data_IF_779747655655
#
_entry.id   IF_779747655655
#
_cell.length_a   1.000
_cell.length_b   1.000
_cell.length_c   1.000
_cell.angle_alpha   90.00
_cell.angle_beta   90.00
_cell.angle_gamma   90.00
#
_symmetry.space_group_name_H-M   'P 1'
#
loop_
_entity.id
_entity.type
_entity.pdbx_description
1 polymer ?
#
# COMPACT_ATOMS: atom_id res chain seq x y z
N UNK A 1 4.21 -19.39 -18.27
CA UNK A 1 3.81 -17.71 -17.97
C UNK A 1 4.33 -17.23 -16.36
N UNK A 2 5.50 -17.74 -16.21
CA UNK A 2 6.02 -17.46 -15.23
C UNK A 2 7.29 -16.59 -14.92
N UNK A 3 7.67 -16.54 -16.47
CA UNK A 3 9.54 -16.10 -16.84
C UNK A 3 9.16 -14.06 -17.13
N UNK A 4 7.94 -14.02 -17.41
CA UNK A 4 8.34 -12.36 -17.52
C UNK A 4 7.55 -11.74 -16.38
N UNK A 5 7.18 -12.26 -15.56
CA UNK A 5 6.74 -11.61 -14.16
C UNK A 5 8.13 -11.60 -13.33
N UNK A 6 8.81 -12.78 -12.87
CA UNK A 6 10.23 -12.58 -12.61
C UNK A 6 11.08 -11.53 -13.05
N UNK A 7 11.05 -11.44 -14.58
CA UNK A 7 12.40 -10.39 -14.93
C UNK A 7 11.64 -8.86 -15.08
N UNK A 8 9.98 -9.06 -14.70
CA UNK A 8 9.57 -7.52 -14.25
C UNK A 8 10.10 -7.53 -12.88
N UNK A 9 9.92 -8.20 -12.20
CA UNK A 9 10.48 -7.83 -10.50
C UNK A 9 12.31 -7.68 -10.53
N UNK A 10 13.25 -8.77 -11.31
CA UNK A 10 14.45 -8.70 -11.37
C UNK A 10 15.04 -7.30 -12.01
N UNK A 11 13.96 -7.07 -12.81
CA UNK A 11 14.15 -5.51 -13.83
C UNK A 11 14.47 -4.24 -12.88
N UNK A 12 13.27 -4.10 -12.24
CA UNK A 12 13.07 -3.11 -11.01
C UNK A 12 14.51 -2.91 -9.99
N UNK A 13 13.87 -4.39 -9.81
CA UNK A 13 15.18 -4.59 -8.95
C UNK A 13 16.94 -4.17 -9.59
N UNK A 14 17.31 -4.31 -10.53
CA UNK A 14 18.32 -3.75 -11.53
C UNK A 14 18.40 -2.38 -11.65
N UNK A 15 17.01 -1.30 -11.71
CA UNK A 15 17.29 0.14 -11.86
C UNK A 15 17.10 0.83 -10.48
N UNK A 16 16.63 -0.17 -9.34
CA UNK A 16 16.73 0.57 -8.04
C UNK A 16 18.39 0.28 -7.43
N UNK A 17 18.64 -0.57 -7.88
CA UNK A 17 20.38 -0.99 -7.38
C UNK A 17 20.59 -1.37 -6.10
N UNK A 18 21.83 -1.51 -5.40
CA UNK A 18 22.01 -2.07 -4.43
C UNK A 18 21.50 -1.21 -3.06
N UNK A 19 21.34 0.14 -3.42
CA UNK A 19 21.44 1.24 -1.99
C UNK A 19 19.33 1.24 -2.21
N UNK A 20 18.90 0.80 -3.27
CA UNK A 20 17.60 0.98 -3.47
C UNK A 20 16.36 -0.23 -2.77
N UNK A 21 15.39 0.79 -2.50
CA UNK A 21 14.40 -0.29 -1.95
C UNK A 21 13.19 -0.63 -2.54
N UNK A 22 12.86 -1.61 -2.75
CA UNK A 22 11.68 -2.22 -3.63
C UNK A 22 10.74 -2.55 -2.92
N UNK A 23 8.87 -1.74 -2.87
CA UNK A 23 8.31 -2.44 -2.03
C UNK A 23 6.96 -2.19 -3.02
N UNK A 24 6.21 -3.22 -2.48
CA UNK A 24 4.72 -3.83 -2.93
C UNK A 24 3.92 -3.96 -2.39
N UNK A 25 2.94 -3.73 -2.63
CA UNK A 25 1.61 -4.25 -1.49
C UNK A 25 1.00 -5.61 -1.83
N UNK A 26 0.99 -6.32 -0.53
CA UNK A 26 0.48 -7.79 -0.61
C UNK A 26 -0.75 -7.82 0.07
N UNK A 27 -1.86 -7.06 0.08
CA UNK A 27 -2.97 -7.70 0.69
C UNK A 27 -3.56 -8.42 -0.10
N UNK A 28 -4.26 -8.90 1.11
CA UNK A 28 -4.73 -10.57 1.36
C UNK A 28 -6.25 -10.35 2.40
N UNK A 29 -6.94 -9.18 1.71
CA UNK A 29 -8.57 -9.40 2.30
C UNK A 29 -9.41 -10.68 1.80
N UNK A 30 -9.43 -11.50 0.57
CA UNK A 30 -9.80 -12.81 0.20
C UNK A 30 -9.32 -14.21 0.90
N UNK A 31 -8.17 -13.45 1.36
CA UNK A 31 -7.20 -14.40 1.87
C UNK A 31 -7.41 -14.80 3.59
N UNK A 32 -8.37 -13.79 4.01
CA UNK A 32 -8.76 -13.46 5.71
C UNK A 32 -10.09 -14.03 5.99
N UNK A 33 -10.40 -15.11 7.19
CA UNK A 33 -11.32 -14.97 7.57
C UNK A 33 -11.47 -14.20 8.77
N UNK A 34 -12.48 -13.61 8.42
CA UNK A 34 -12.49 -12.04 9.44
C UNK A 34 -13.55 -12.49 10.62
N UNK A 35 -14.01 -14.01 10.83
CA UNK A 35 -14.45 -14.51 12.47
C UNK A 35 -13.53 -14.95 13.05
N UNK A 36 -12.47 -15.41 12.28
CA UNK A 36 -11.20 -16.21 12.92
C UNK A 36 -9.67 -15.81 12.64
N UNK A 37 -9.32 -14.27 12.74
CA UNK A 37 -8.48 -13.89 11.36
C UNK A 37 -7.30 -14.92 12.29
N UNK A 38 -6.37 -14.69 11.06
CA UNK A 38 -5.09 -15.80 11.14
C UNK A 38 -4.55 -15.27 10.06
N UNK A 39 -2.99 -14.56 10.21
CA UNK A 39 -2.45 -13.99 9.29
C UNK A 39 -0.77 -15.04 9.36
N UNK A 40 -0.27 -15.84 8.13
CA UNK A 40 0.89 -16.42 8.48
C UNK A 40 1.65 -15.44 7.24
N UNK A 41 2.98 -14.52 7.76
CA UNK A 41 3.51 -14.09 7.11
C UNK A 41 4.06 -14.78 5.57
N UNK A 42 4.46 -15.69 5.93
CA UNK A 42 4.98 -16.74 4.86
C UNK A 42 4.12 -17.76 4.02
N UNK A 43 3.20 -17.62 4.57
CA UNK A 43 1.88 -19.35 3.55
C UNK A 43 0.64 -18.16 3.34
N UNK A 44 0.23 -16.77 4.27
CA UNK A 44 -0.64 -16.20 3.33
C UNK A 44 -1.08 -15.61 2.20
N UNK A 45 -1.38 -15.89 1.10
CA UNK A 45 -1.23 -15.52 -0.19
C UNK A 45 -1.68 -13.84 -0.63
N UNK A 46 -1.16 -13.05 -1.59
CA UNK A 46 -1.38 -12.03 -2.01
C UNK A 46 -2.50 -11.68 -3.11
N UNK A 47 -3.17 -10.66 -2.94
CA UNK A 47 -4.76 -10.29 -3.59
C UNK A 47 -3.90 -9.89 -4.80
N UNK A 48 -2.76 -9.46 -4.83
CA UNK A 48 -2.68 -8.21 -5.39
C UNK A 48 -1.71 -8.34 -6.97
N UNK A 49 -1.80 -9.88 -7.14
CA UNK A 49 -1.91 -10.69 -8.65
C UNK A 49 -0.22 -11.06 -8.66
N UNK A 50 0.20 -11.75 -9.34
CA UNK A 50 1.23 -12.63 -10.04
C UNK A 50 2.13 -11.51 -9.49
N UNK A 51 2.53 -10.20 -9.32
CA UNK A 51 4.03 -10.10 -9.29
C UNK A 51 3.72 -9.83 -8.21
N UNK A 52 2.87 -9.55 -7.08
CA UNK A 52 2.74 -9.01 -5.64
C UNK A 52 3.42 -10.43 -4.84
N UNK A 53 2.80 -11.52 -5.27
CA UNK A 53 3.00 -13.18 -5.11
C UNK A 53 4.15 -13.32 -5.32
N UNK A 54 5.01 -13.18 -6.61
CA UNK A 54 6.31 -13.79 -6.73
C UNK A 54 7.00 -12.88 -5.83
N UNK A 55 6.86 -11.76 -5.94
CA UNK A 55 7.98 -10.30 -5.14
C UNK A 55 7.83 -11.11 -3.66
N UNK A 56 6.72 -11.23 -2.88
CA UNK A 56 6.63 -11.54 -1.47
C UNK A 56 7.69 -13.27 -1.39
N UNK A 57 8.04 -13.67 -2.15
CA UNK A 57 8.35 -15.40 -2.41
C UNK A 57 9.93 -15.25 -2.75
N UNK A 58 10.42 -14.07 -3.26
CA UNK A 58 12.11 -14.00 -3.38
C UNK A 58 12.64 -14.30 -1.81
N UNK A 59 13.98 -14.61 -2.08
CA UNK A 59 14.53 -14.82 -1.54
C UNK A 59 15.23 -13.41 -0.54
N UNK A 60 15.28 -13.49 0.63
CA UNK A 60 15.46 -11.65 1.01
C UNK A 60 14.40 -10.47 1.26
N UNK A 61 13.48 -10.83 1.11
CA UNK A 61 12.18 -10.27 0.61
C UNK A 61 11.40 -10.09 2.25
N UNK A 62 11.15 -9.14 2.95
CA UNK A 62 10.31 -9.28 4.45
C UNK A 62 9.07 -9.36 4.15
N UNK A 63 7.89 -9.19 4.87
CA UNK A 63 6.59 -8.84 4.60
C UNK A 63 6.23 -8.44 6.44
N UNK A 64 5.50 -7.12 5.83
CA UNK A 64 5.01 -7.11 7.21
C UNK A 64 3.90 -7.92 7.80
N UNK A 65 3.62 -7.30 8.95
CA UNK A 65 2.32 -8.38 10.06
C UNK A 65 1.23 -7.84 9.89
N UNK A 66 0.95 -7.01 8.81
CA UNK A 66 -0.84 -6.70 8.78
C UNK A 66 -1.79 -7.33 7.86
N UNK A 67 -2.60 -8.18 8.72
CA UNK A 67 -3.78 -9.35 7.91
C UNK A 67 -3.93 -8.55 6.97
N UNK A 68 -4.88 -7.74 6.84
CA UNK A 68 -5.45 -7.23 5.41
C UNK A 68 -4.48 -6.38 4.32
N UNK A 69 -3.37 -5.34 4.97
CA UNK A 69 -2.91 -4.73 3.66
C UNK A 69 -1.58 -4.96 4.26
N UNK A 70 -0.91 -5.92 4.81
CA UNK A 70 0.82 -6.05 4.77
C UNK A 70 1.19 -5.65 3.30
N UNK A 71 2.41 -5.55 3.36
CA UNK A 71 3.34 -5.13 1.98
C UNK A 71 4.32 -5.80 2.33
N UNK A 72 5.42 -6.17 1.08
CA UNK A 72 6.69 -7.08 0.70
C UNK A 72 7.64 -6.13 0.69
N UNK A 73 8.70 -5.53 1.23
CA UNK A 73 10.00 -4.80 1.29
C UNK A 73 11.19 -5.99 0.42
N UNK A 74 12.13 -5.33 -0.17
CA UNK A 74 13.46 -5.70 -0.50
C UNK A 74 14.42 -4.63 -0.70
N UNK A 75 15.40 -4.51 -0.20
CA UNK A 75 16.53 -3.47 0.21
C UNK A 75 16.80 -3.63 1.14
N UNK A 76 18.07 -2.00 1.88
CA UNK A 76 18.82 -2.29 3.26
C UNK A 76 17.87 -2.01 4.35
N UNK A 77 16.29 -1.24 3.60
CA UNK A 77 15.52 -0.95 4.34
C UNK A 77 14.55 -1.62 4.49
N UNK A 78 14.69 -2.58 4.05
CA UNK A 78 13.47 -3.80 4.00
C UNK A 78 12.44 -3.77 5.09
N UNK A 79 13.82 -4.11 6.66
CA UNK A 79 13.48 -4.21 8.14
C UNK A 79 12.75 -3.54 8.48
N UNK A 80 13.15 -1.93 8.30
CA UNK A 80 13.31 -0.46 8.55
C UNK A 80 11.36 -0.52 8.00
N UNK A 81 11.17 -1.17 7.13
CA UNK A 81 9.79 -0.51 6.09
C UNK A 81 9.01 -1.50 6.82
N UNK A 82 9.03 -3.05 7.13
CA UNK A 82 8.11 -3.89 7.01
C UNK A 82 7.56 -3.80 8.81
N UNK A 83 8.78 -3.47 9.56
CA UNK A 83 8.75 -3.90 11.28
C UNK A 83 7.06 -3.05 11.60
N UNK A 84 6.34 -3.03 12.67
CA UNK A 84 5.32 -2.74 13.38
C UNK A 84 4.22 -1.89 12.86
N UNK A 85 4.19 -2.84 11.39
CA UNK A 85 2.56 -2.89 10.80
C UNK A 85 1.22 -3.00 11.61
N UNK A 86 0.91 -2.62 12.37
CA UNK A 86 0.06 -2.12 13.03
C UNK A 86 -0.31 -1.34 14.02
N UNK A 87 -1.42 -0.40 14.57
CA UNK A 87 -2.70 -1.02 14.18
C UNK A 87 -3.66 -0.88 13.09
N UNK A 88 -3.32 0.35 12.48
CA UNK A 88 -3.67 0.82 10.96
C UNK A 88 -3.10 0.32 10.04
N UNK A 89 -3.71 -0.14 8.66
CA UNK A 89 -3.07 0.28 7.24
C UNK A 89 -1.80 1.15 6.84
N UNK A 90 -2.73 2.46 7.28
CA UNK A 90 -1.78 3.25 6.66
C UNK A 90 -0.90 4.30 7.30
N UNK A 91 -1.44 4.06 9.06
CA UNK A 91 -1.09 5.17 9.39
C UNK A 91 0.37 5.71 10.09
N UNK A 92 0.76 6.57 10.75
CA UNK A 92 2.08 6.85 11.83
C UNK A 92 2.85 5.43 11.74
N UNK A 93 3.87 5.18 11.18
CA UNK A 93 4.62 4.32 11.69
C UNK A 93 4.26 2.57 10.47
N UNK A 94 3.55 2.91 10.48
CA UNK A 94 3.09 2.04 9.12
C UNK A 94 3.98 1.63 7.44
N UNK A 95 4.43 0.70 7.42
CA UNK A 95 5.50 0.49 6.15
C UNK A 95 4.75 2.43 5.14
N UNK A 96 3.55 2.10 4.67
CA UNK A 96 3.49 3.48 4.07
C UNK A 96 3.97 4.32 4.28
N UNK A 97 3.35 4.67 5.93
CA UNK A 97 3.83 6.16 6.10
C UNK A 97 5.69 6.00 6.03
N UNK A 98 6.84 5.18 6.43
CA UNK A 98 7.71 5.04 5.92
C UNK A 98 8.06 5.13 5.14
N UNK A 99 7.47 5.27 3.85
CA UNK A 99 8.11 5.34 2.27
C UNK A 99 7.54 6.36 2.93
N UNK A 100 6.84 7.66 2.81
CA UNK A 100 6.62 9.02 3.10
C UNK A 100 7.70 9.41 3.37
N UNK A 101 8.20 8.92 4.73
CA UNK A 101 9.41 9.60 5.68
C UNK A 101 11.07 8.95 4.69
N UNK A 102 10.89 8.34 4.00
CA UNK A 102 11.78 7.96 2.91
C UNK A 102 11.88 8.59 2.05
N UNK A 103 11.10 9.24 1.82
CA UNK A 103 10.33 10.18 0.16
C UNK A 103 10.80 9.44 -1.07
N UNK A 104 9.87 8.36 -1.09
CA UNK A 104 9.77 7.43 -1.81
C UNK A 104 9.17 7.85 -2.79
N UNK A 105 8.50 6.97 -4.12
CA UNK A 105 7.76 7.21 -4.64
C UNK A 105 6.36 5.60 -5.11
N UNK A 106 5.28 6.27 -5.92
CA UNK A 106 4.86 5.05 -5.99
C UNK A 106 4.55 4.87 -7.83
N UNK A 107 4.65 4.08 -7.94
CA UNK A 107 5.03 3.38 -9.41
C UNK A 107 3.66 2.65 -10.02
N UNK A 108 2.98 3.55 -10.94
CA UNK A 108 1.94 2.28 -11.48
C UNK A 108 2.29 1.90 -12.72
N UNK A 109 2.05 0.79 -12.99
CA UNK A 109 2.44 -0.25 -14.09
C UNK A 109 0.97 -0.33 -14.76
N UNK A 110 0.63 0.40 -15.69
CA UNK A 110 -0.94 0.11 -16.32
C UNK A 110 -2.44 0.26 -14.89
N UNK A 111 -2.17 0.73 -14.25
CA UNK A 111 -3.12 1.17 -12.99
C UNK A 111 -2.94 2.17 -13.43
N UNK A 112 -4.06 2.95 -12.68
CA UNK A 112 -4.65 4.55 -12.38
C UNK A 112 -4.34 4.71 -10.73
N UNK A 113 -4.82 5.67 -10.19
CA UNK A 113 -5.04 6.51 -8.98
C UNK A 113 -6.09 5.74 -7.97
N UNK A 114 -6.78 5.05 -8.36
CA UNK A 114 -7.70 4.02 -8.06
C UNK A 114 -7.00 3.03 -7.24
N UNK A 115 -6.12 2.58 -7.24
CA UNK A 115 -4.79 1.93 -6.81
C UNK A 115 -3.72 2.42 -5.76
N UNK A 116 -4.30 3.76 -5.58
CA UNK A 116 -3.30 4.86 -4.87
C UNK A 116 -3.09 4.65 -3.20
N UNK A 117 -2.38 3.82 -2.60
CA UNK A 117 -2.04 3.37 -1.10
C UNK A 117 -2.09 4.11 -0.57
N UNK A 118 -0.61 5.15 -1.10
CA UNK A 118 -0.42 6.38 -0.62
C UNK A 118 -1.66 7.78 -0.14
N UNK A 119 -2.16 7.74 -0.56
CA UNK A 119 -3.42 8.55 -0.93
C UNK A 119 -4.05 8.36 1.03
N UNK A 120 -4.29 6.94 1.31
CA UNK A 120 -4.61 6.88 2.81
C UNK A 120 -3.62 7.06 4.28
N UNK A 121 -2.07 7.05 3.29
CA UNK A 121 -1.46 8.12 4.63
C UNK A 121 -1.90 9.31 4.89
N UNK A 122 -2.48 10.08 3.83
CA UNK A 122 -3.13 11.24 4.04
C UNK A 122 -4.46 11.40 5.08
N UNK A 123 -5.34 10.36 4.67
CA UNK A 123 -6.83 10.32 5.69
C UNK A 123 -6.07 9.83 6.62
N UNK A 124 -5.02 8.88 7.25
CA UNK A 124 -4.58 8.77 7.96
C UNK A 124 -3.87 10.37 9.29
N UNK A 125 -3.33 11.12 8.71
CA UNK A 125 -3.18 11.93 9.17
C UNK A 125 -4.14 13.11 9.26
N UNK A 126 -4.89 13.28 7.95
CA UNK A 126 -6.01 14.25 8.62
C UNK A 126 -6.99 14.03 9.25
N UNK A 127 -7.90 12.95 9.02
CA UNK A 127 -8.30 11.90 10.24
C UNK A 127 -10.11 12.68 9.33
N UNK A 128 -10.40 12.46 7.84
CA UNK A 128 -11.67 12.97 7.73
C UNK A 128 -13.13 12.62 8.08
N UNK A 129 -13.86 13.21 8.13
CA UNK A 129 -15.35 12.62 9.20
C UNK A 129 -15.95 11.79 8.40
N UNK A 130 -15.53 11.25 7.22
CA UNK A 130 -15.94 10.07 6.52
C UNK A 130 -14.64 8.70 6.71
N UNK A 131 -13.80 9.06 7.37
CA UNK A 131 -12.65 7.49 7.47
C UNK A 131 -13.62 6.67 8.85
N UNK A 132 -13.73 5.43 8.47
CA UNK A 132 -14.80 4.09 9.22
C UNK A 132 -13.23 2.80 9.28
N UNK A 133 -13.27 2.32 10.42
CA UNK A 133 -12.63 1.39 9.94
C UNK A 133 -13.16 0.00 11.04
N UNK A 134 -13.02 -0.92 10.77
CA UNK A 134 -13.47 -2.41 11.69
C UNK A 134 -12.10 -2.73 12.58
N UNK A 135 -12.58 -2.79 13.37
CA UNK A 135 -10.99 -3.21 14.53
C UNK A 135 -11.43 -4.46 14.67
N UNK A 136 -10.48 -5.67 14.39
CA UNK A 136 -10.53 -6.84 14.77
C UNK A 136 -9.23 -6.97 16.36
N UNK A 137 -10.02 -7.34 17.38
CA UNK A 137 -8.91 -7.60 18.70
C UNK A 137 -8.59 -9.53 18.15
N UNK A 138 -7.26 -9.64 19.17
CA UNK A 138 -6.63 -10.93 19.20
C UNK A 138 -6.36 -11.84 17.52
N UNK A 139 -6.02 -10.65 16.85
CA UNK A 139 -6.01 -11.52 15.62
C UNK A 139 -4.72 -12.20 15.72
N UNK A 140 -4.70 -13.49 15.53
CA UNK A 140 -3.14 -14.55 15.38
C UNK A 140 -2.22 -14.20 14.46
N UNK A 141 -1.09 -14.15 14.21
CA UNK A 141 -0.11 -13.70 13.59
C UNK A 141 0.97 -14.55 13.29
N UNK A 142 1.48 -15.52 13.00
CA UNK A 142 2.63 -15.70 12.84
C UNK A 142 3.53 -15.37 11.98
N UNK A 143 4.73 -14.87 12.54
CA UNK A 143 5.64 -14.33 12.27
C UNK A 143 6.86 -15.05 11.08
N UNK A 144 7.39 -14.44 10.70
CA UNK A 144 8.40 -15.04 9.60
C UNK A 144 9.63 -15.96 10.56
N UNK A 145 9.56 -16.03 11.57
CA UNK A 145 10.56 -16.86 12.40
C UNK A 145 9.57 -17.84 13.34
N UNK A 146 8.38 -17.87 12.32
CA UNK A 146 7.37 -18.73 13.25
C UNK A 146 6.96 -18.87 14.37
N UNK A 147 6.61 -17.59 15.04
CA UNK A 147 6.61 -17.57 16.48
C UNK A 147 4.61 -17.27 16.19
N UNK A 148 4.27 -17.42 16.79
CA UNK A 148 2.55 -16.93 16.64
C UNK A 148 2.40 -15.76 18.17
N UNK A 149 1.89 -14.43 17.32
CA UNK A 149 1.35 -13.15 18.40
C UNK A 149 0.17 -13.48 18.25
N UNK A 150 -0.31 -12.51 19.22
CA UNK A 150 -1.85 -12.03 19.03
C UNK A 150 -1.72 -10.33 19.22
N UNK A 151 -2.24 -9.61 18.28
CA UNK A 151 -2.46 -8.15 17.98
C UNK A 151 -3.94 -7.46 17.63
N UNK A 152 -4.11 -6.35 18.14
CA UNK A 152 -4.89 -5.99 17.38
C UNK A 152 -4.78 -4.68 15.97
N UNK A 153 -5.96 -5.13 15.10
CA UNK A 153 -5.50 -4.70 13.35
C UNK A 153 -6.91 -3.88 13.48
N UNK A 154 -6.71 -2.90 12.58
CA UNK A 154 -7.75 -1.89 12.44
C UNK A 154 -7.98 -2.10 10.39
N UNK A 155 -9.17 -2.38 9.77
CA UNK A 155 -9.27 -2.24 8.45
C UNK A 155 -10.52 -0.81 8.32
N UNK A 156 -9.51 -0.72 6.93
CA UNK A 156 -10.99 0.14 6.14
C UNK A 156 -12.06 -0.33 6.03
N UNK A 157 -12.86 0.70 6.51
CA UNK A 157 -14.80 0.16 6.47
C UNK A 157 -15.39 0.72 5.88
N UNK A 158 -14.98 2.01 4.81
CA UNK A 158 -15.76 2.91 4.50
C UNK A 158 -16.75 2.32 3.48
N UNK A 159 -15.92 1.21 2.37
CA UNK A 159 -17.04 0.75 1.46
C UNK A 159 -18.14 0.05 1.86
N UNK A 160 -18.28 -0.86 3.47
CA UNK A 160 -19.42 -1.44 3.67
C UNK A 160 -20.10 -0.64 4.61
N UNK A 161 -19.33 0.72 4.80
CA UNK A 161 -20.86 2.01 5.00
C UNK A 161 -21.39 2.41 4.08
N UNK A 162 -21.52 1.97 2.88
CA UNK A 162 -21.87 2.99 1.32
C UNK A 162 -20.78 3.75 1.36
N UNK A 163 -19.78 4.52 1.51
CA UNK A 163 -18.96 5.55 1.75
C UNK A 163 -17.66 5.06 0.46
N UNK A 164 -18.05 5.75 -0.75
CA UNK A 164 -17.22 5.12 -2.11
C UNK A 164 -16.15 6.67 -2.40
N UNK A 165 -15.43 6.18 -2.27
CA UNK A 165 -14.05 7.00 -2.49
C UNK A 165 -13.49 6.70 -4.06
N UNK A 166 -13.24 8.03 -5.07
CA UNK A 166 -13.19 7.80 -6.03
C UNK A 166 -12.10 8.22 -6.03
N UNK A 167 -10.36 7.74 -5.88
CA UNK A 167 -9.53 8.49 -5.78
C UNK A 167 -8.66 9.31 -6.87
N UNK A 168 -9.32 8.50 -8.43
CA UNK A 168 -9.39 8.97 -9.89
C UNK A 168 -9.42 10.08 -9.94
N UNK A 169 -10.35 10.99 -9.38
CA UNK A 169 -10.20 12.53 -8.61
C UNK A 169 -9.27 13.42 -8.58
N UNK A 170 -8.12 13.04 -7.97
CA UNK A 170 -7.23 13.29 -7.15
C UNK A 170 -5.78 13.61 -8.79
N UNK A 171 -6.49 12.48 -9.85
CA UNK A 171 -5.21 12.72 -10.72
C UNK A 171 -4.74 13.97 -11.20
N UNK A 172 -6.59 14.84 -11.72
CA UNK A 172 -5.61 16.43 -12.16
C UNK A 172 -5.23 17.08 -11.42
N UNK A 173 -5.60 17.00 -9.74
CA UNK A 173 -4.74 17.54 -8.75
C UNK A 173 -3.55 17.41 -8.96
N UNK A 174 -3.44 16.44 -8.95
CA UNK A 174 -1.97 15.90 -8.57
C UNK A 174 -0.98 15.90 -9.72
N UNK A 175 -1.62 16.17 -11.25
CA UNK A 175 -1.10 16.88 -12.24
C UNK A 175 -0.44 17.93 -12.02
N UNK A 176 -1.84 18.59 -12.17
CA UNK A 176 -1.73 20.22 -12.00
C UNK A 176 -0.43 20.72 -11.03
N UNK A 177 -0.41 20.48 -10.53
CA UNK A 177 0.74 20.62 -9.10
C UNK A 177 2.43 19.70 -9.50
N UNK A 178 2.03 19.30 -10.19
CA UNK A 178 3.86 18.81 -10.95
C UNK A 178 3.88 17.25 -10.08
N UNK A 179 2.97 16.55 -9.37
CA UNK A 179 3.30 15.30 -8.82
C UNK A 179 3.47 14.11 -9.18
N UNK A 180 3.01 14.24 -10.34
CA UNK A 180 2.86 13.01 -11.59
C UNK A 180 4.17 13.45 -12.42
N UNK A 181 4.69 11.86 -13.03
CA UNK A 181 5.58 11.97 -13.75
C UNK A 181 5.53 11.01 -14.61
N UNK A 182 5.07 10.98 -15.92
CA UNK A 182 4.24 9.95 -16.59
C UNK A 182 5.36 9.71 -18.21
N UNK A 183 5.48 8.21 -18.16
CA UNK A 183 6.59 7.59 -19.56
C UNK A 183 6.25 6.34 -19.52
N UNK A 184 6.63 5.82 -21.36
CA UNK A 184 6.37 4.55 -21.48
C UNK A 184 7.39 3.76 -21.69
N UNK A 185 7.50 2.39 -21.39
CA UNK A 185 8.29 1.44 -21.32
C UNK A 185 7.85 0.24 -21.86
N UNK A 186 8.27 0.17 -23.43
CA UNK A 186 7.53 -1.12 -24.24
C UNK A 186 5.96 -0.57 -24.38
N UNK A 187 5.11 -1.50 -24.50
CA UNK A 187 3.86 -1.16 -24.47
C UNK A 187 2.94 -0.35 -23.52
N UNK A 188 3.76 -0.45 -22.20
CA UNK A 188 3.18 -0.13 -21.08
C UNK A 188 3.37 1.11 -20.70
N UNK A 189 2.14 1.70 -19.99
CA UNK A 189 2.11 3.12 -19.92
C UNK A 189 2.44 3.08 -17.80
N UNK A 190 3.06 4.20 -17.53
CA UNK A 190 4.12 4.29 -16.08
C UNK A 190 3.38 5.61 -15.81
N UNK A 191 3.08 5.87 -14.66
CA UNK A 191 3.28 6.87 -13.39
C UNK A 191 3.92 6.72 -12.60
N UNK A 192 4.78 7.77 -12.33
CA UNK A 192 5.55 8.03 -11.03
C UNK A 192 4.95 9.20 -10.42
N UNK A 193 4.19 8.73 -9.04
CA UNK A 193 3.96 9.66 -8.50
C UNK A 193 4.84 9.94 -6.61
N UNK A 194 5.39 11.31 -6.53
CA UNK A 194 6.29 11.59 -5.06
C UNK A 194 5.47 11.10 -4.00
N UNK A 195 5.72 10.40 -3.19
CA UNK A 195 4.71 9.81 -1.88
C UNK A 195 4.66 11.70 -0.95
N UNK A 196 5.95 12.37 -1.06
CA UNK A 196 6.04 13.13 -0.07
C UNK A 196 4.61 14.44 -0.93
N UNK A 197 5.09 14.56 -2.13
CA UNK A 197 3.61 15.32 -3.31
C UNK A 197 2.92 14.89 -2.52
N UNK A 198 2.32 13.49 -3.01
CA UNK A 198 1.16 12.46 -3.10
C UNK A 198 0.47 13.54 -1.77
N UNK A 199 0.85 12.64 -0.67
CA UNK A 199 0.33 13.32 0.91
C UNK A 199 0.14 14.46 0.97
N UNK A 200 1.42 15.24 0.98
CA UNK A 200 1.12 17.32 1.09
C UNK A 200 -0.12 17.68 0.53
N UNK A 201 -0.51 16.85 -0.81
CA UNK A 201 -1.76 17.46 -1.73
C UNK A 201 -2.82 16.94 -1.06
N UNK A 202 -2.84 15.72 -1.26
CA UNK A 202 -4.09 15.16 -0.65
C UNK A 202 -4.48 15.77 1.03
N UNK A 203 -3.71 16.11 1.68
CA UNK A 203 -4.00 16.76 3.42
C UNK A 203 -4.52 17.98 2.79
N UNK A 204 -3.96 18.47 1.87
CA UNK A 204 -4.77 19.77 1.61
C UNK A 204 -5.75 19.38 0.73
N UNK A 205 -6.24 18.81 0.05
CA UNK A 205 -7.31 18.29 -0.25
C UNK A 205 -8.35 18.27 0.73
N UNK A 206 -8.03 16.92 1.81
CA UNK A 206 -8.81 16.60 2.36
C UNK A 206 -8.98 17.44 3.86
N UNK A 207 -8.09 18.80 4.07
CA UNK A 207 -8.52 19.00 5.00
C UNK A 207 -9.15 20.50 4.31
N UNK A 208 -9.70 21.19 3.12
CA UNK A 208 -10.56 21.53 2.91
C UNK A 208 -11.50 21.57 2.06
N UNK A 209 -11.73 20.62 1.90
CA UNK A 209 -12.90 19.60 0.57
C UNK A 209 -12.65 18.23 0.58
N UNK A 210 -12.77 17.73 1.59
CA UNK A 210 -13.05 16.33 1.40
C UNK A 210 -13.88 15.28 0.67
N UNK A 211 -14.90 15.80 0.63
CA UNK A 211 -15.76 15.69 -0.05
C UNK A 211 -15.60 15.22 -1.35
N UNK A 212 -14.39 15.95 -1.97
CA UNK A 212 -14.42 15.67 -3.70
C UNK A 212 -14.03 14.28 -4.11
N UNK A 213 -13.83 13.86 -3.32
CA UNK A 213 -13.28 12.53 -3.31
C UNK A 213 -13.70 11.42 -3.12
N UNK A 214 -15.15 11.74 -2.84
CA UNK A 214 -16.35 11.15 -2.66
C UNK A 214 -16.97 10.82 -3.48
N UNK A 215 -17.78 9.62 -3.88
CA UNK A 215 -18.92 9.41 -4.96
C UNK A 215 -20.16 10.66 -4.65
N UNK A 216 -20.25 11.29 -5.80
CA UNK A 216 -21.68 11.81 -5.74
C UNK A 216 -21.34 13.60 -5.17
N UNK A 217 -20.00 13.93 -5.24
CA UNK A 217 -19.54 15.39 -5.11
C UNK A 217 -19.49 15.92 -6.08
N UNK A 218 -19.75 17.34 -6.10
CA UNK A 218 -19.88 18.25 -7.51
C UNK A 218 -18.34 18.64 -7.78
#
# INVERSE_FOLDING_TARGET
MGIGYRLAGLSLLGVIGDHGNLVIPTLSFSSIDEKAPFFDVNETPSDCGVISETFRKMPGVARSIHPFSSIAAFGPESLFITVGHHPTPCGIGSPYYKVLELQGYSLFIGAGLQANTLFHVAEEIVNPPYLRYKCFKKVRVKTESGAVVSGTFSRYDCYQTGIIRELEKMEEVLRKRGAIRDFDVGNSHFMLVSAVENVRISCEVLKHNYEFILKGAK
#
